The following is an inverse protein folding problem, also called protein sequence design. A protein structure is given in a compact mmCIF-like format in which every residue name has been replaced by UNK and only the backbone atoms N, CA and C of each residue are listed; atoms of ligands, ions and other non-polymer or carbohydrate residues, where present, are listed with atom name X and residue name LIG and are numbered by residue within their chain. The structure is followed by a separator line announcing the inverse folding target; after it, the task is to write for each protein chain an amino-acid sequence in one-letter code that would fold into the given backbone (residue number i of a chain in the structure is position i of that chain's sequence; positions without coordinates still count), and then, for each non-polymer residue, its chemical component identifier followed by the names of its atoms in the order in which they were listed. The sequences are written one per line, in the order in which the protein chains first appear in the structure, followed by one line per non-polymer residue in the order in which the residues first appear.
data_IF_031576046290
#
_entry.id   IF_031576046290
#
_cell.length_a   1.000
_cell.length_b   1.000
_cell.length_c   1.000
_cell.angle_alpha   90.00
_cell.angle_beta   90.00
_cell.angle_gamma   90.00
#
_symmetry.space_group_name_H-M   'P 1'
#
loop_
_entity.id
_entity.type
_entity.pdbx_description
1 polymer ?
#
# COMPACT_ATOMS: atom_id res chain seq x y z
N UNK A 1 22.60 30.67 -28.09
CA UNK A 1 23.92 31.07 -26.75
C UNK A 1 23.55 30.25 -25.73
N UNK A 2 22.86 29.24 -25.42
CA UNK A 2 22.34 28.72 -24.43
C UNK A 2 22.83 27.35 -24.29
N UNK A 3 23.41 26.38 -25.50
CA UNK A 3 24.19 25.32 -25.19
C UNK A 3 25.58 25.53 -25.57
N UNK A 4 25.99 26.53 -25.13
CA UNK A 4 27.92 26.47 -25.17
C UNK A 4 28.20 26.52 -23.72
N UNK A 5 27.18 27.39 -22.99
CA UNK A 5 27.22 28.05 -21.92
C UNK A 5 27.70 26.78 -20.73
N UNK A 6 26.87 25.15 -21.06
CA UNK A 6 27.29 24.05 -19.67
C UNK A 6 28.37 23.64 -20.10
N UNK A 7 29.41 23.61 -21.26
CA UNK A 7 30.55 23.11 -21.85
C UNK A 7 31.70 24.15 -21.56
N UNK A 8 31.19 25.16 -20.81
CA UNK A 8 32.56 25.93 -20.12
C UNK A 8 32.55 25.85 -18.59
N UNK A 9 31.64 25.10 -17.96
CA UNK A 9 30.92 24.96 -16.21
C UNK A 9 32.09 24.02 -16.18
N UNK A 10 32.29 23.15 -16.56
CA UNK A 10 33.82 21.68 -16.24
C UNK A 10 34.67 22.16 -15.96
N UNK A 11 35.39 23.25 -15.97
CA UNK A 11 36.57 23.76 -16.32
C UNK A 11 36.80 24.67 -15.44
N UNK A 12 36.93 25.01 -14.02
CA UNK A 12 37.41 25.87 -12.68
C UNK A 12 37.11 27.40 -13.20
N UNK A 13 36.05 27.72 -12.61
CA UNK A 13 36.57 29.15 -11.67
C UNK A 13 35.83 29.31 -10.67
N UNK A 14 36.07 29.31 -9.45
CA UNK A 14 35.35 29.05 -8.15
C UNK A 14 34.95 30.66 -7.59
N UNK A 15 34.21 31.40 -8.52
CA UNK A 15 33.90 32.82 -9.06
C UNK A 15 32.19 33.01 -9.25
N UNK A 16 31.44 32.46 -9.88
CA UNK A 16 30.31 32.10 -11.03
C UNK A 16 29.12 32.19 -10.19
N UNK A 17 29.07 31.94 -8.80
CA UNK A 17 27.74 31.71 -8.19
C UNK A 17 27.21 32.75 -7.52
N UNK A 18 27.52 33.82 -6.97
CA UNK A 18 26.98 35.13 -6.75
C UNK A 18 26.38 36.14 -8.10
N UNK A 19 25.48 36.28 -8.04
CA UNK A 19 24.57 37.58 -9.40
C UNK A 19 23.75 38.47 -8.08
N UNK A 20 23.31 39.48 -8.74
CA UNK A 20 22.79 40.77 -8.40
C UNK A 20 21.26 40.14 -7.40
N UNK A 21 20.74 39.13 -7.49
CA UNK A 21 19.35 38.81 -6.88
C UNK A 21 19.47 37.19 -6.49
N UNK A 22 21.09 36.73 -6.70
CA UNK A 22 20.90 35.29 -5.63
C UNK A 22 21.91 35.28 -5.60
N UNK A 23 22.61 34.56 -4.31
CA UNK A 23 24.35 34.12 -3.79
C UNK A 23 23.57 32.66 -3.77
N UNK A 24 24.54 31.59 -4.47
CA UNK A 24 24.88 30.18 -4.03
C UNK A 24 26.00 29.84 -4.00
N UNK A 25 26.98 30.91 -3.39
CA UNK A 25 28.00 30.42 -3.04
C UNK A 25 28.19 29.43 -2.04
N UNK A 26 26.75 29.36 -0.97
CA UNK A 26 26.94 28.65 0.30
C UNK A 26 26.37 27.41 -0.37
N UNK A 27 25.85 27.21 -1.40
CA UNK A 27 25.64 26.03 -1.98
C UNK A 27 26.52 25.33 -3.19
N UNK A 28 27.69 25.66 -3.04
CA UNK A 28 28.90 25.42 -3.75
C UNK A 28 29.73 24.11 -2.78
N UNK A 29 29.81 24.74 -1.60
CA UNK A 29 29.70 23.27 -0.86
C UNK A 29 29.41 22.34 -0.39
N UNK A 30 28.11 22.26 -0.75
CA UNK A 30 27.08 20.97 -0.12
C UNK A 30 25.90 20.77 -1.97
N UNK A 31 26.73 21.14 -2.97
CA UNK A 31 26.32 20.83 -3.88
C UNK A 31 26.00 18.61 -3.84
N UNK A 32 27.02 18.16 -3.33
CA UNK A 32 26.13 17.20 -3.41
C UNK A 32 26.03 16.90 -1.81
N UNK A 33 24.37 16.97 -1.64
CA UNK A 33 23.91 16.59 -0.67
C UNK A 33 24.22 15.22 -0.33
N UNK A 34 23.60 15.18 1.47
CA UNK A 34 23.29 14.15 2.02
C UNK A 34 22.79 12.70 1.68
N UNK A 35 24.18 11.85 1.10
CA UNK A 35 23.32 10.95 0.43
C UNK A 35 23.22 9.70 1.60
N UNK A 36 21.57 9.14 1.69
CA UNK A 36 20.84 8.06 2.62
C UNK A 36 21.52 7.48 1.46
N UNK A 37 22.65 6.90 2.63
CA UNK A 37 23.02 5.22 1.89
C UNK A 37 22.43 4.40 1.85
N UNK A 38 21.64 4.21 2.74
CA UNK A 38 20.83 3.07 3.57
C UNK A 38 19.29 2.81 2.27
N UNK A 39 18.91 3.56 1.33
CA UNK A 39 17.71 2.98 0.65
C UNK A 39 18.53 2.41 -0.70
N UNK A 40 19.87 3.11 -1.28
CA UNK A 40 20.41 2.80 -2.01
C UNK A 40 21.23 1.65 -2.24
N UNK A 41 21.33 0.34 -1.21
CA UNK A 41 21.92 -0.84 -1.77
C UNK A 41 21.06 -1.56 -1.56
N UNK A 42 19.85 -1.74 -1.45
CA UNK A 42 18.33 -2.71 -1.57
C UNK A 42 16.89 -2.43 -2.34
N UNK A 43 17.04 -2.70 -3.55
CA UNK A 43 16.10 -2.87 -4.42
C UNK A 43 14.93 -3.04 -4.21
N UNK A 44 15.00 -4.16 -3.09
CA UNK A 44 13.01 -4.40 -2.87
C UNK A 44 12.87 -3.66 -1.79
N UNK A 45 13.61 -3.30 -1.35
CA UNK A 45 13.26 -2.33 0.35
C UNK A 45 13.03 -0.65 -0.59
N UNK A 46 13.88 -0.53 -1.14
CA UNK A 46 13.83 0.91 -2.20
C UNK A 46 11.90 0.34 -3.29
N UNK A 47 11.89 -0.30 -3.40
CA UNK A 47 10.56 -0.60 -4.56
C UNK A 47 9.25 -0.59 -3.17
N UNK A 48 9.71 -1.33 -2.10
CA UNK A 48 8.34 -0.79 -1.50
C UNK A 48 8.01 0.69 -1.20
N UNK A 49 9.39 0.74 -0.19
CA UNK A 49 9.04 2.57 -0.11
C UNK A 49 8.56 3.60 -1.22
N UNK A 50 9.08 3.05 -2.06
CA UNK A 50 8.88 4.03 -3.47
C UNK A 50 7.40 3.68 -3.70
N UNK A 51 6.63 2.72 -4.00
CA UNK A 51 5.13 2.41 -3.83
C UNK A 51 4.63 3.13 -2.94
N UNK A 52 4.48 2.30 -1.71
CA UNK A 52 3.77 3.64 -0.12
C UNK A 52 3.85 5.18 -0.44
N UNK A 53 4.89 4.72 -0.43
CA UNK A 53 5.16 6.84 -0.35
C UNK A 53 4.25 7.59 -1.63
N UNK A 54 4.77 7.13 -3.13
CA UNK A 54 4.27 7.67 -4.18
C UNK A 54 2.53 7.29 -4.15
N UNK A 55 2.00 6.30 -3.26
CA UNK A 55 0.39 5.76 -3.63
C UNK A 55 0.23 6.43 -2.58
N UNK A 56 0.61 6.54 -1.13
CA UNK A 56 0.19 7.46 -0.26
C UNK A 56 -0.11 9.06 -1.00
N UNK A 57 0.89 9.38 -1.39
CA UNK A 57 0.75 10.91 -1.78
C UNK A 57 0.47 11.55 -2.78
N UNK A 58 -0.51 10.16 -4.00
CA UNK A 58 -0.75 10.34 -5.04
C UNK A 58 -2.66 10.63 -4.55
N UNK A 59 -3.09 10.63 -3.23
CA UNK A 59 -4.58 10.55 -2.96
C UNK A 59 -4.92 12.06 -2.96
N UNK A 60 -5.80 12.50 -3.40
CA UNK A 60 -5.98 13.41 -3.02
C UNK A 60 -6.06 13.80 -1.19
N UNK A 61 -6.30 15.43 -0.79
CA UNK A 61 -6.80 15.67 0.46
C UNK A 61 -7.82 16.71 0.76
N UNK A 62 -9.08 16.11 1.06
CA UNK A 62 -10.25 17.26 1.25
C UNK A 62 -10.39 18.22 2.31
N UNK A 63 -10.53 19.16 2.49
CA UNK A 63 -11.13 19.42 3.46
C UNK A 63 -12.92 19.37 3.90
N UNK A 64 -13.38 19.08 4.77
CA UNK A 64 -14.95 18.82 4.83
C UNK A 64 -15.03 19.42 6.29
N UNK A 65 -16.52 20.38 5.98
CA UNK A 65 -17.71 20.65 6.97
C UNK A 65 -18.58 19.70 6.78
N UNK A 66 -18.78 19.15 7.99
CA UNK A 66 -20.22 18.51 8.09
C UNK A 66 -20.59 18.08 6.43
N UNK A 67 -19.99 16.64 6.27
CA UNK A 67 -20.04 16.59 4.56
C UNK A 67 -19.54 17.51 3.21
N UNK A 68 -19.62 18.69 3.65
CA UNK A 68 -19.25 19.88 2.49
C UNK A 68 -17.74 19.52 2.53
N UNK A 69 -17.56 20.35 1.10
CA UNK A 69 -15.98 20.46 0.73
C UNK A 69 -15.95 21.95 1.17
N UNK A 70 -15.07 21.87 1.68
CA UNK A 70 -14.34 23.73 2.09
C UNK A 70 -13.25 23.94 1.71
N UNK A 71 -13.17 25.00 0.65
CA UNK A 71 -12.23 25.16 0.04
C UNK A 71 -11.49 26.82 0.67
N UNK A 72 -10.31 26.72 1.82
CA UNK A 72 -10.15 27.18 2.69
C UNK A 72 -8.50 27.34 2.30
N UNK A 73 -7.66 28.17 3.18
CA UNK A 73 -6.46 28.38 2.93
C UNK A 73 -5.52 27.30 3.67
N UNK A 74 -6.45 26.71 4.39
CA UNK A 74 -5.95 24.97 5.16
C UNK A 74 -5.71 24.07 4.26
N UNK A 75 -6.74 24.01 3.36
CA UNK A 75 -6.79 23.09 2.47
C UNK A 75 -6.03 23.25 1.00
N UNK A 76 -5.60 24.22 0.80
CA UNK A 76 -4.68 24.49 0.12
C UNK A 76 -3.08 24.11 0.47
N UNK A 77 -3.16 24.14 1.60
CA UNK A 77 -1.38 23.87 2.50
C UNK A 77 -1.29 22.40 2.07
N UNK A 78 -2.45 21.50 2.06
CA UNK A 78 -2.55 19.94 1.64
C UNK A 78 -2.69 19.92 0.40
N UNK A 79 -3.20 20.69 -0.45
CA UNK A 79 -3.51 20.30 -1.62
C UNK A 79 -2.67 21.07 -3.26
N UNK A 80 -2.38 22.18 -2.72
CA UNK A 80 -1.75 22.95 -3.98
C UNK A 80 0.21 22.56 -3.22
N UNK A 81 0.39 23.75 -2.54
CA UNK A 81 1.99 24.10 -1.67
C UNK A 81 1.58 24.05 -0.35
N UNK A 82 2.77 23.12 0.37
CA UNK A 82 3.15 23.17 1.73
C UNK A 82 4.02 24.05 2.02
N UNK A 83 5.10 24.67 1.11
CA UNK A 83 5.90 25.68 1.35
C UNK A 83 6.49 25.89 0.10
N UNK A 84 7.35 26.82 -0.32
CA UNK A 84 7.83 28.21 -1.10
C UNK A 84 8.69 26.90 -1.94
N UNK A 85 9.38 26.07 -1.82
CA UNK A 85 9.95 24.73 -2.05
C UNK A 85 9.70 23.69 -2.89
N UNK A 86 8.50 23.19 -2.21
CA UNK A 86 7.90 22.07 -2.53
C UNK A 86 6.52 21.96 -2.46
N UNK A 87 5.49 21.09 -3.36
CA UNK A 87 4.23 20.61 -3.38
C UNK A 87 3.93 19.72 -2.00
N UNK A 88 2.43 19.78 -2.03
CA UNK A 88 1.93 19.16 -0.84
C UNK A 88 2.30 17.20 -1.43
N UNK A 89 2.43 16.83 -2.57
CA UNK A 89 2.30 15.78 -2.94
C UNK A 89 4.22 15.43 -2.28
N UNK A 90 5.21 16.46 -2.65
CA UNK A 90 6.73 15.61 -2.47
C UNK A 90 6.39 16.01 -0.94
N UNK A 91 6.01 16.56 0.12
CA UNK A 91 5.77 16.35 1.40
C UNK A 91 5.57 15.53 2.09
N UNK A 92 4.29 15.15 1.44
CA UNK A 92 3.83 13.57 2.01
C UNK A 92 4.33 12.37 1.71
N UNK A 93 5.40 12.51 0.30
CA UNK A 93 6.01 11.51 -0.03
C UNK A 93 7.45 11.37 0.62
N UNK A 94 8.04 12.60 1.32
CA UNK A 94 9.18 12.72 1.98
C UNK A 94 8.58 11.71 3.62
N UNK A 95 7.49 12.34 4.30
CA UNK A 95 6.99 12.01 5.14
C UNK A 95 6.79 10.93 5.47
N UNK A 96 6.49 9.92 4.41
CA UNK A 96 5.94 8.61 4.08
C UNK A 96 7.53 7.91 3.88
N UNK A 97 8.48 8.29 3.36
CA UNK A 97 9.73 7.82 2.72
C UNK A 97 10.53 7.67 4.40
N UNK A 98 10.20 9.22 5.17
CA UNK A 98 11.29 8.99 6.39
C UNK A 98 10.31 7.90 7.65
N UNK A 99 9.15 7.75 7.86
CA UNK A 99 8.25 6.91 8.03
C UNK A 99 8.57 5.51 7.78
N UNK A 100 8.53 5.31 6.84
CA UNK A 100 9.10 3.73 6.09
C UNK A 100 10.73 3.79 6.61
N UNK A 101 11.54 4.88 6.20
CA UNK A 101 12.84 4.60 6.84
C UNK A 101 13.15 4.19 7.98
N UNK A 102 12.98 5.47 8.80
CA UNK A 102 13.32 5.44 10.07
C UNK A 102 12.17 5.25 11.04
N UNK A 103 11.23 4.85 10.81
CA UNK A 103 9.73 4.92 11.56
C UNK A 103 9.35 5.87 12.49
N UNK A 104 9.19 6.96 11.66
CA UNK A 104 9.48 8.32 12.26
C UNK A 104 9.04 9.33 10.73
N UNK A 105 8.12 10.20 10.58
CA UNK A 105 8.44 11.65 9.82
C UNK A 105 7.91 12.19 10.69
N UNK A 106 8.63 13.87 10.63
CA UNK A 106 8.27 15.25 10.74
C UNK A 106 8.16 15.70 9.92
N UNK A 107 7.29 16.78 10.75
CA UNK A 107 7.23 18.10 9.59
C UNK A 107 6.57 19.17 10.56
N UNK A 108 7.59 20.39 10.82
CA UNK A 108 6.92 21.53 11.69
C UNK A 108 5.87 22.30 10.57
N UNK A 109 5.54 23.05 11.77
CA UNK A 109 4.20 23.90 11.26
C UNK A 109 4.87 24.96 11.67
N UNK A 110 4.81 25.74 10.34
CA UNK A 110 5.04 27.59 10.62
C UNK A 110 3.67 28.12 10.76
N UNK A 111 3.21 28.86 11.85
CA UNK A 111 2.19 30.14 11.90
C UNK A 111 2.09 31.11 12.06
N UNK A 112 1.19 31.90 11.55
CA UNK A 112 0.87 33.06 11.49
C UNK A 112 0.61 33.70 13.30
N UNK A 113 0.66 35.07 13.03
CA UNK A 113 0.53 35.93 14.62
C UNK A 113 -1.05 35.67 15.50
N UNK A 114 -1.92 35.02 14.27
CA UNK A 114 -3.24 34.35 14.46
C UNK A 114 -3.41 33.03 15.11
N UNK A 115 -2.15 32.16 14.89
CA UNK A 115 -2.32 30.58 15.30
C UNK A 115 -2.48 29.75 14.22
N UNK A 116 -2.88 30.49 13.23
CA UNK A 116 -3.25 29.62 11.54
C UNK A 116 -2.02 29.45 10.88
N UNK A 117 -1.93 28.05 10.59
CA UNK A 117 -1.08 27.65 9.97
C UNK A 117 -0.42 27.76 8.67
N UNK A 118 0.59 27.87 8.12
CA UNK A 118 0.69 29.21 6.86
C UNK A 118 1.51 28.28 6.09
N UNK A 119 2.71 27.41 6.29
CA UNK A 119 3.18 26.36 6.20
C UNK A 119 4.23 25.01 6.38
N UNK A 120 4.43 24.30 5.98
CA UNK A 120 5.01 23.32 6.57
C UNK A 120 6.14 22.39 5.88
N UNK A 121 7.20 22.61 6.91
CA UNK A 121 8.61 21.95 6.77
C UNK A 121 8.87 20.80 7.20
N UNK A 122 9.16 19.41 5.77
CA UNK A 122 9.60 17.93 6.51
C UNK A 122 11.23 18.80 7.62
N UNK A 123 11.80 17.89 8.21
CA UNK A 123 12.29 17.43 8.82
C UNK A 123 13.29 16.50 9.31
N UNK A 124 14.30 16.37 8.67
CA UNK A 124 14.90 14.92 8.96
C UNK A 124 14.76 13.58 10.07
N UNK A 125 14.31 12.92 10.66
CA UNK A 125 14.21 11.84 11.71
C UNK A 125 15.60 12.22 12.51
N UNK A 126 16.49 12.25 11.63
CA UNK A 126 17.80 11.75 12.35
C UNK A 126 17.99 12.66 13.24
N UNK A 127 17.64 14.20 13.31
CA UNK A 127 17.67 15.18 13.89
C UNK A 127 17.22 15.66 14.59
N UNK A 128 15.95 14.71 15.37
CA UNK A 128 14.82 14.93 16.27
C UNK A 128 14.89 14.06 17.56
N UNK A 129 15.07 14.51 18.41
CA UNK A 129 15.16 13.90 19.48
C UNK A 129 13.58 13.96 20.63
N UNK A 130 12.86 13.47 20.49
CA UNK A 130 11.49 13.41 21.18
C UNK A 130 11.34 13.45 22.66
N UNK A 131 11.45 13.96 23.68
CA UNK A 131 11.69 14.63 24.92
C UNK A 131 10.29 14.54 25.33
N UNK A 132 10.14 14.28 27.10
CA UNK A 132 9.16 13.98 27.74
C UNK A 132 8.93 15.35 28.89
N UNK A 133 8.74 16.41 29.04
CA UNK A 133 8.99 17.13 30.16
C UNK A 133 8.33 16.24 31.14
N UNK A 134 8.93 16.62 32.51
CA UNK A 134 8.93 15.59 33.74
C UNK A 134 7.90 16.25 34.56
N UNK A 135 7.85 17.33 34.69
CA UNK A 135 6.86 18.48 35.21
C UNK A 135 5.40 18.37 34.49
N UNK A 136 4.86 18.09 33.42
CA UNK A 136 3.49 18.10 32.75
C UNK A 136 3.36 17.12 32.01
N UNK A 137 3.89 15.99 31.90
CA UNK A 137 4.43 15.06 30.64
C UNK A 137 4.01 15.49 29.30
N UNK A 138 4.35 16.80 29.02
CA UNK A 138 4.24 16.98 28.02
C UNK A 138 5.21 16.94 26.90
N UNK A 139 4.91 16.38 25.48
CA UNK A 139 6.13 16.08 24.36
C UNK A 139 6.78 17.28 23.51
N UNK A 140 8.00 17.64 24.09
CA UNK A 140 8.61 18.18 23.11
C UNK A 140 9.40 17.30 22.19
N UNK A 141 9.75 18.35 21.23
CA UNK A 141 11.01 17.64 20.08
C UNK A 141 11.45 19.10 19.86
N UNK A 142 13.14 18.26 20.34
CA UNK A 142 14.05 19.17 20.33
C UNK A 142 14.50 18.32 18.63
N UNK A 143 14.84 19.65 17.63
CA UNK A 143 15.54 19.20 16.56
C UNK A 143 16.86 19.86 16.83
N UNK A 144 17.67 18.95 16.71
CA UNK A 144 19.35 19.74 16.34
C UNK A 144 20.27 19.11 15.06
N UNK A 145 20.34 20.42 14.11
CA UNK A 145 20.57 20.32 12.47
C UNK A 145 21.92 20.78 13.08
N UNK A 146 22.74 20.86 11.91
CA UNK A 146 24.48 21.60 12.39
C UNK A 146 24.22 22.91 11.93
N UNK A 147 22.69 23.48 11.44
CA UNK A 147 22.52 25.12 11.31
C UNK A 147 21.50 25.45 12.58
N UNK A 148 20.75 24.69 12.78
CA UNK A 148 19.86 25.05 13.68
C UNK A 148 19.52 24.06 15.09
N UNK A 149 19.24 24.58 16.01
CA UNK A 149 19.14 24.08 17.33
C UNK A 149 17.58 24.74 17.97
N UNK A 150 16.39 24.13 18.09
CA UNK A 150 15.29 24.54 18.87
C UNK A 150 14.73 23.61 19.35
N UNK A 151 13.45 23.96 20.02
CA UNK A 151 12.49 23.03 21.28
C UNK A 151 10.95 23.35 20.65
N UNK A 152 10.44 22.24 20.23
CA UNK A 152 9.12 22.27 19.11
C UNK A 152 8.40 21.82 20.25
N UNK A 153 7.26 22.12 20.26
CA UNK A 153 6.06 22.04 21.18
C UNK A 153 5.26 20.73 20.25
N UNK A 154 4.38 19.96 20.81
CA UNK A 154 3.87 18.92 20.57
C UNK A 154 2.59 19.39 19.27
N UNK A 155 2.25 20.38 19.83
CA UNK A 155 1.08 20.96 18.96
C UNK A 155 1.18 21.81 17.38
N UNK A 156 3.20 21.86 17.63
CA UNK A 156 3.20 22.61 15.95
C UNK A 156 4.51 21.85 15.36
N UNK A 157 4.67 20.15 15.55
CA UNK A 157 4.90 19.27 14.58
C UNK A 157 4.31 18.35 14.48
N UNK A 158 3.78 18.24 13.60
CA UNK A 158 3.61 17.10 12.95
C UNK A 158 4.13 15.59 13.46
N UNK A 159 3.97 14.80 13.42
CA UNK A 159 4.95 13.55 13.81
C UNK A 159 3.68 12.07 13.22
N UNK A 160 4.40 11.70 12.40
CA UNK A 160 3.66 10.27 11.46
C UNK A 160 4.39 9.40 11.95
N UNK A 161 3.95 8.12 12.44
CA UNK A 161 5.41 7.14 13.16
C UNK A 161 4.62 5.65 12.50
N UNK A 162 5.40 4.60 12.35
CA UNK A 162 5.05 3.54 12.09
C UNK A 162 4.54 2.75 14.16
N UNK A 163 4.16 1.42 14.18
CA UNK A 163 4.01 0.65 15.33
C UNK A 163 5.20 1.28 16.32
N UNK A 164 4.48 1.99 17.79
CA UNK A 164 5.31 2.21 18.69
C UNK A 164 4.93 1.21 19.52
N UNK A 165 5.65 0.56 20.83
CA UNK A 165 5.14 0.49 21.94
C UNK A 165 4.25 1.23 23.11
N UNK A 166 3.45 0.64 24.13
CA UNK A 166 2.81 1.60 24.58
C UNK A 166 3.86 2.31 25.58
N UNK A 167 4.79 2.55 26.02
CA UNK A 167 5.63 3.32 26.36
C UNK A 167 5.98 4.24 25.66
N UNK A 168 6.67 3.51 24.56
CA UNK A 168 7.55 4.87 23.42
C UNK A 168 6.63 5.40 23.00
N UNK A 169 7.19 6.51 22.37
CA UNK A 169 6.89 7.84 21.62
C UNK A 169 7.60 7.74 20.19
N UNK A 170 7.93 7.10 20.26
CA UNK A 170 8.83 7.06 19.00
C UNK A 170 8.38 5.60 18.14
N UNK A 171 8.34 5.67 16.77
CA UNK A 171 7.87 4.32 15.84
C UNK A 171 9.22 3.63 15.54
N UNK A 172 8.94 2.36 15.95
CA UNK A 172 9.89 1.40 15.41
C UNK A 172 10.19 1.76 13.68
N UNK A 173 11.64 1.61 13.20
CA UNK A 173 12.03 1.36 11.88
C UNK A 173 11.73 0.54 11.66
N UNK A 174 11.12 -0.16 10.56
CA UNK A 174 10.97 -1.36 9.58
C UNK A 174 12.59 -2.23 8.95
N UNK A 175 13.24 -0.93 8.60
CA UNK A 175 14.54 -1.39 8.12
C UNK A 175 15.31 -2.32 9.57
N UNK A 176 14.97 -1.44 10.30
CA UNK A 176 15.96 -2.16 11.62
C UNK A 176 15.22 -3.46 11.95
N UNK A 177 14.07 -3.45 12.03
CA UNK A 177 13.80 -5.33 12.31
C UNK A 177 13.84 -6.12 11.39
N UNK A 178 14.28 -5.17 9.92
CA UNK A 178 14.84 -6.36 8.70
C UNK A 178 16.25 -6.56 8.86
N UNK A 179 16.90 -5.77 9.45
CA UNK A 179 18.76 -6.06 9.78
C UNK A 179 19.18 -7.20 9.74
N UNK A 180 18.41 -8.31 10.81
CA UNK A 180 19.43 -9.47 10.65
C UNK A 180 19.22 -10.71 9.35
N UNK A 181 17.43 -10.45 9.10
CA UNK A 181 17.59 -11.18 7.78
C UNK A 181 18.29 -10.76 6.48
N UNK A 182 18.75 -9.42 6.57
CA UNK A 182 19.63 -8.63 5.38
C UNK A 182 20.94 -8.89 5.58
N UNK A 183 21.96 -9.22 7.05
CA UNK A 183 22.92 -9.43 7.46
C UNK A 183 23.20 -11.04 7.08
N UNK A 184 21.94 -11.99 7.00
CA UNK A 184 22.03 -13.20 6.83
C UNK A 184 22.13 -13.54 5.35
N UNK A 185 21.26 -12.67 4.76
CA UNK A 185 20.98 -12.54 3.27
C UNK A 185 23.04 -12.62 2.74
N UNK A 186 23.17 -11.39 3.11
CA UNK A 186 24.86 -10.63 2.52
C UNK A 186 25.69 -11.97 2.88
N UNK A 187 25.53 -12.29 4.47
CA UNK A 187 26.47 -13.11 4.31
C UNK A 187 26.29 -14.28 3.62
N UNK A 188 25.02 -14.51 3.06
CA UNK A 188 25.24 -15.90 2.04
C UNK A 188 25.21 -15.76 0.52
N UNK A 189 25.23 -14.36 -0.01
CA UNK A 189 25.66 -14.23 -1.49
C UNK A 189 27.13 -13.63 -1.46
N UNK A 190 27.68 -13.16 0.04
CA UNK A 190 29.63 -13.05 -0.05
C UNK A 190 29.78 -14.35 0.25
N UNK A 191 28.97 -15.10 0.73
CA UNK A 191 30.11 -16.87 0.77
C UNK A 191 29.81 -17.55 -0.62
N UNK A 192 28.54 -17.27 -1.64
CA UNK A 192 28.34 -17.73 -2.46
C UNK A 192 29.36 -17.36 -3.85
N UNK A 193 29.49 -15.72 -3.68
CA UNK A 193 30.50 -15.62 -4.31
C UNK A 193 32.04 -15.62 -3.74
N UNK A 194 32.37 -15.96 -3.09
CA UNK A 194 33.78 -16.87 -2.57
C UNK A 194 33.92 -17.93 -3.14
N UNK A 195 32.86 -18.67 -3.40
CA UNK A 195 32.98 -20.15 -3.72
C UNK A 195 32.71 -20.03 -4.83
N UNK A 196 32.08 -19.40 -5.88
CA UNK A 196 32.00 -19.16 -7.18
C UNK A 196 33.34 -18.48 -7.88
N UNK A 197 34.14 -17.61 -7.11
CA UNK A 197 35.55 -16.85 -7.03
C UNK A 197 36.63 -18.04 -6.91
N UNK A 198 36.06 -19.05 -6.14
CA UNK A 198 37.23 -20.38 -5.99
C UNK A 198 38.08 -20.74 -7.59
N UNK A 199 38.91 -21.19 -7.53
CA UNK A 199 39.58 -21.89 -8.70
C UNK A 199 39.07 -23.54 -8.71
N UNK A 200 39.11 -24.23 -9.72
CA UNK A 200 39.03 -25.20 -9.43
C UNK A 200 40.22 -25.70 -8.88
N UNK A 201 39.89 -26.44 -7.79
CA UNK A 201 40.98 -27.61 -7.14
C UNK A 201 41.17 -28.62 -7.78
N UNK A 202 42.51 -29.07 -8.50
CA UNK A 202 42.87 -30.30 -9.04
C UNK A 202 43.41 -31.42 -7.78
N UNK A 203 43.53 -32.59 -7.54
CA UNK A 203 43.80 -33.52 -6.32
C UNK A 203 44.77 -34.23 -7.85
N UNK A 204 46.33 -34.06 -7.61
CA UNK A 204 47.32 -35.06 -8.31
C UNK A 204 47.45 -36.06 -7.84
N UNK A 205 47.24 -37.02 -7.45
CA UNK A 205 47.62 -38.59 -7.31
C UNK A 205 48.80 -39.25 -8.08
N UNK A 206 50.03 -39.48 -7.59
CA UNK A 206 50.83 -40.07 -7.86
C UNK A 206 51.50 -41.44 -7.37
N UNK A 207 52.31 -42.47 -7.66
CA UNK A 207 51.58 -43.96 -7.31
C UNK A 207 53.49 -44.19 -6.77
N UNK A 208 54.24 -42.95 -6.40
CA UNK A 208 55.33 -43.05 -6.23
C UNK A 208 55.94 -41.78 -5.54
N UNK A 209 56.80 -41.40 -4.57
CA UNK A 209 57.78 -40.47 -3.99
C UNK A 209 58.04 -39.76 -4.83
N UNK A 210 57.80 -38.51 -5.09
CA UNK A 210 57.88 -37.46 -6.44
C UNK A 210 58.86 -36.25 -4.96
N UNK A 211 60.35 -36.09 -5.77
CA UNK A 211 60.92 -35.25 -4.79
C UNK A 211 60.53 -33.74 -4.72
N UNK A 212 61.00 -32.74 -3.63
CA UNK A 212 60.31 -31.27 -3.73
C UNK A 212 60.48 -30.73 -4.75
N UNK A 213 61.40 -30.65 -5.49
CA UNK A 213 61.85 -29.87 -6.67
C UNK A 213 60.87 -30.59 -7.80
N UNK A 214 61.04 -31.69 -8.10
CA UNK A 214 59.89 -32.43 -9.15
C UNK A 214 58.21 -31.81 -9.37
N UNK A 215 57.71 -31.98 -7.87
CA UNK A 215 56.49 -31.54 -7.28
C UNK A 215 55.95 -30.17 -7.87
N UNK A 216 57.48 -29.26 -7.61
CA UNK A 216 57.11 -27.41 -7.88
C UNK A 216 57.46 -27.17 -9.39
N UNK A 217 58.09 -28.17 -10.14
CA UNK A 217 58.03 -27.74 -11.44
C UNK A 217 56.36 -28.60 -12.34
N UNK A 218 56.06 -29.57 -11.39
CA UNK A 218 54.85 -30.20 -12.15
C UNK A 218 53.94 -29.35 -11.64
N UNK A 219 53.42 -28.46 -11.01
CA UNK A 219 53.01 -27.35 -10.07
C UNK A 219 52.41 -26.51 -11.13
N UNK A 220 54.19 -25.98 -11.76
CA UNK A 220 54.06 -25.17 -12.35
C UNK A 220 53.52 -25.41 -13.93
N UNK A 221 54.09 -26.36 -14.21
CA UNK A 221 53.23 -26.57 -15.71
C UNK A 221 52.38 -27.04 -15.94
N UNK A 222 51.59 -27.94 -15.13
CA UNK A 222 50.19 -27.55 -14.88
C UNK A 222 49.67 -26.27 -14.98
N UNK A 223 49.85 -25.49 -13.74
CA UNK A 223 49.19 -24.51 -13.97
C UNK A 223 49.53 -23.65 -14.95
N UNK A 224 50.37 -23.30 -15.81
CA UNK A 224 50.72 -22.88 -17.37
C UNK A 224 49.90 -24.03 -18.34
N UNK A 225 49.59 -24.98 -18.08
CA UNK A 225 48.73 -25.98 -19.41
C UNK A 225 47.14 -25.28 -18.60
N UNK A 226 46.85 -24.83 -17.51
CA UNK A 226 45.17 -24.39 -17.55
C UNK A 226 45.27 -23.20 -18.39
N UNK A 227 46.50 -22.36 -17.97
CA UNK A 227 46.22 -20.59 -18.33
C UNK A 227 46.21 -20.78 -20.05
N UNK A 228 47.12 -21.54 -19.98
CA UNK A 228 46.92 -21.76 -21.51
C UNK A 228 46.06 -22.42 -22.57
N UNK A 229 46.04 -23.94 -22.41
CA UNK A 229 45.69 -24.72 -23.51
C UNK A 229 43.68 -24.84 -22.99
N UNK A 230 43.47 -23.79 -22.37
CA UNK A 230 41.96 -24.32 -21.78
C UNK A 230 41.52 -25.43 -21.24
N UNK A 231 42.23 -25.74 -20.85
CA UNK A 231 41.76 -26.61 -19.41
C UNK A 231 42.02 -28.16 -19.93
N UNK A 232 42.48 -28.49 -21.20
CA UNK A 232 43.01 -29.68 -21.79
C UNK A 232 44.40 -30.52 -20.99
N UNK A 233 44.67 -31.50 -20.47
CA UNK A 233 45.46 -32.40 -19.77
C UNK A 233 45.88 -33.64 -20.00
N UNK A 234 47.18 -33.95 -20.25
CA UNK A 234 47.65 -35.22 -20.76
C UNK A 234 48.29 -35.86 -19.20
N UNK A 235 47.31 -37.32 -19.58
CA UNK A 235 47.03 -38.15 -18.74
C UNK A 235 48.69 -39.01 -18.72
N UNK A 236 49.63 -39.18 -18.45
CA UNK A 236 50.78 -40.33 -18.71
C UNK A 236 49.98 -41.47 -17.23
N UNK A 237 50.95 -42.20 -17.52
CA UNK A 237 50.29 -43.81 -16.63
C UNK A 237 50.70 -43.37 -15.23
N UNK A 238 50.59 -43.79 -14.18
CA UNK A 238 50.81 -43.61 -12.97
C UNK A 238 50.33 -42.05 -12.24
N UNK A 239 50.13 -41.29 -13.08
CA UNK A 239 49.04 -40.12 -12.52
C UNK A 239 47.39 -39.98 -12.46
N UNK A 240 46.67 -39.79 -11.48
CA UNK A 240 45.21 -39.69 -11.94
C UNK A 240 45.04 -38.03 -11.10
N UNK A 241 44.37 -37.30 -12.47
CA UNK A 241 44.13 -36.18 -12.03
C UNK A 241 42.62 -35.95 -11.68
N UNK A 242 42.43 -35.31 -9.87
CA UNK A 242 40.59 -35.68 -9.72
C UNK A 242 40.30 -33.98 -9.96
N UNK A 243 39.22 -33.76 -10.60
CA UNK A 243 38.59 -32.31 -10.26
C UNK A 243 38.08 -32.49 -9.13
N UNK A 244 38.20 -31.72 -8.11
CA UNK A 244 37.62 -31.56 -7.06
C UNK A 244 36.49 -30.53 -7.09
N UNK A 245 35.12 -31.40 -7.45
CA UNK A 245 33.77 -30.71 -7.76
C UNK A 245 33.64 -29.82 -6.44
N UNK A 246 33.20 -28.38 -6.40
CA UNK A 246 32.99 -27.96 -5.38
C UNK A 246 31.24 -28.46 -5.75
N UNK A 247 31.30 -28.73 -4.13
CA UNK A 247 29.97 -29.07 -3.53
C UNK A 247 28.54 -27.70 -4.04
N UNK A 248 29.05 -26.75 -3.43
CA UNK A 248 28.10 -25.71 -3.92
C UNK A 248 26.87 -25.73 -4.76
N UNK A 249 25.32 -25.80 -3.99
CA UNK A 249 24.88 -26.14 -5.32
C UNK A 249 23.67 -24.06 -4.90
N UNK A 250 23.70 -23.69 -6.32
CA UNK A 250 23.04 -22.83 -6.51
C UNK A 250 21.39 -22.68 -6.32
N UNK A 251 20.95 -24.03 -5.67
CA UNK A 251 19.53 -23.60 -5.53
C UNK A 251 18.96 -23.55 -4.39
N UNK A 252 20.05 -23.11 -3.16
CA UNK A 252 19.76 -22.31 -1.56
C UNK A 252 19.46 -21.08 -1.90
N UNK A 253 20.50 -20.65 -2.50
CA UNK A 253 20.80 -19.00 -3.10
C UNK A 253 18.84 -18.38 -3.38
N UNK A 254 18.58 -19.18 -4.49
CA UNK A 254 17.17 -18.74 -5.00
C UNK A 254 15.74 -18.66 -3.23
N UNK A 255 16.47 -20.70 -3.15
CA UNK A 255 15.38 -20.41 -1.62
C UNK A 255 15.22 -19.10 -0.98
N UNK A 256 16.75 -18.96 -0.54
CA UNK A 256 16.93 -17.82 1.01
C UNK A 256 16.75 -16.17 0.59
N UNK A 257 16.91 -15.71 -1.09
CA UNK A 257 15.83 -14.41 -1.37
C UNK A 257 14.20 -14.62 -1.18
N UNK A 258 13.98 -15.56 -1.98
CA UNK A 258 12.38 -15.86 -1.55
C UNK A 258 12.21 -15.67 -0.23
N UNK A 259 12.50 -16.26 1.09
CA UNK A 259 12.62 -15.64 2.09
C UNK A 259 12.60 -14.53 2.67
N UNK A 260 14.00 -14.25 2.72
CA UNK A 260 14.18 -12.71 2.16
C UNK A 260 13.45 -11.62 1.80
N UNK A 261 12.61 -11.50 0.57
CA UNK A 261 11.73 -11.16 0.08
C UNK A 261 10.00 -11.26 0.64
N UNK A 262 10.16 -12.35 1.23
CA UNK A 262 8.53 -12.45 1.79
C UNK A 262 8.59 -11.68 3.31
N UNK A 263 10.22 -12.20 3.83
CA UNK A 263 10.45 -11.12 5.26
C UNK A 263 9.91 -9.29 5.02
N UNK A 264 11.00 -9.67 4.06
CA UNK A 264 10.05 -7.85 3.23
C UNK A 264 8.61 -6.99 3.31
N UNK A 265 8.43 -8.23 2.65
CA UNK A 265 6.48 -8.23 2.11
C UNK A 265 5.88 -8.03 3.16
N UNK A 266 6.32 -8.72 4.33
CA UNK A 266 5.74 -9.41 5.75
C UNK A 266 6.12 -7.97 6.78
N UNK A 267 7.21 -7.14 6.68
CA UNK A 267 7.58 -6.03 7.28
C UNK A 267 6.72 -4.71 7.24
N UNK A 268 6.66 -4.97 6.06
CA UNK A 268 5.85 -3.41 5.32
C UNK A 268 4.16 -3.44 4.89
N UNK A 269 4.28 -5.07 5.46
CA UNK A 269 2.58 -5.29 5.48
C UNK A 269 2.40 -5.38 3.55
N UNK A 270 2.86 -5.65 2.61
CA UNK A 270 2.69 -5.13 1.30
C UNK A 270 2.40 -6.86 0.71
N UNK A 271 1.47 -7.39 -0.22
CA UNK A 271 1.55 -8.40 -0.61
C UNK A 271 2.97 -9.05 -1.44
N UNK A 272 2.86 -10.24 -1.53
CA UNK A 272 4.17 -10.75 -2.25
C UNK A 272 4.35 -10.76 -3.27
N UNK A 273 3.22 -10.29 -4.15
CA UNK A 273 3.14 -10.10 -5.66
C UNK A 273 3.72 -9.17 -6.57
N UNK A 274 3.47 -7.64 -5.30
CA UNK A 274 4.19 -6.65 -5.53
C UNK A 274 5.83 -6.77 -5.58
N UNK A 275 6.57 -7.61 -5.25
CA UNK A 275 7.59 -7.41 -5.32
C UNK A 275 8.50 -8.48 -6.38
N UNK A 276 7.86 -8.94 -7.25
CA UNK A 276 7.95 -9.18 -8.44
C UNK A 276 7.86 -11.15 -8.26
N UNK A 277 7.51 -11.47 -6.97
CA UNK A 277 7.57 -13.24 -6.77
C UNK A 277 6.08 -13.79 -7.55
N UNK A 278 6.56 -14.64 -9.30
CA UNK A 278 5.12 -14.80 -9.43
C UNK A 278 5.26 -16.06 -8.73
N UNK A 279 3.70 -16.46 -7.81
CA UNK A 279 3.52 -17.69 -7.26
C UNK A 279 2.74 -18.77 -8.20
N UNK A 280 3.14 -18.45 -9.66
CA UNK A 280 2.36 -19.47 -10.36
C UNK A 280 0.68 -19.28 -10.42
N UNK A 281 0.33 -18.35 -9.81
CA UNK A 281 -1.27 -18.38 -10.22
C UNK A 281 -1.66 -17.30 -10.93
N UNK A 282 -1.79 -17.74 -12.11
CA UNK A 282 -2.88 -16.81 -13.07
C UNK A 282 -4.06 -16.36 -13.14
N UNK A 283 -4.35 -15.16 -12.61
CA UNK A 283 -5.88 -14.59 -13.16
C UNK A 283 -5.73 -12.91 -12.86
N UNK A 284 -6.53 -12.34 -13.57
CA UNK A 284 -6.65 -11.31 -13.43
C UNK A 284 -7.63 -10.50 -12.32
N UNK A 285 -8.73 -11.05 -11.59
CA UNK A 285 -9.62 -11.30 -11.02
C UNK A 285 -8.48 -11.24 -9.50
N UNK A 286 -7.70 -12.11 -9.22
CA UNK A 286 -7.04 -12.30 -8.37
C UNK A 286 -6.20 -10.59 -7.53
N UNK A 287 -5.85 -10.18 -8.73
CA UNK A 287 -4.69 -8.75 -8.50
C UNK A 287 -5.97 -8.01 -8.27
N UNK A 288 -7.36 -7.58 -8.78
CA UNK A 288 -8.32 -6.55 -8.07
C UNK A 288 -8.45 -7.08 -6.72
N UNK A 289 -8.02 -7.97 -6.04
CA UNK A 289 -8.68 -8.78 -4.65
C UNK A 289 -7.30 -8.09 -3.72
N UNK A 290 -6.39 -8.73 -4.53
CA UNK A 290 -4.91 -8.16 -3.93
C UNK A 290 -4.78 -6.41 -3.92
N UNK A 291 -5.07 -5.98 -4.92
CA UNK A 291 -5.44 -4.58 -5.04
C UNK A 291 -6.15 -3.66 -3.49
N UNK A 292 -7.70 -4.95 -3.42
CA UNK A 292 -8.12 -3.91 -2.19
C UNK A 292 -7.92 -4.81 -0.82
N UNK A 293 -7.43 -5.39 -0.92
CA UNK A 293 -6.53 -6.21 0.39
C UNK A 293 -5.52 -5.32 0.65
N UNK A 294 -4.41 -4.88 -0.19
CA UNK A 294 -3.81 -4.10 -0.18
C UNK A 294 -3.63 -2.47 0.36
N UNK A 295 -5.33 -2.04 -0.11
CA UNK A 295 -5.84 -0.69 0.20
C UNK A 295 -6.36 -0.44 1.68
N UNK A 296 -6.86 -2.08 1.95
CA UNK A 296 -7.80 -2.37 3.05
C UNK A 296 -7.55 -2.43 4.34
N UNK A 297 -6.03 -3.40 4.72
CA UNK A 297 -4.98 -3.62 5.11
C UNK A 297 -3.67 -2.88 5.45
N UNK A 298 -3.33 -2.01 4.68
CA UNK A 298 -2.06 -1.23 4.43
C UNK A 298 -2.31 0.15 4.49
N UNK A 299 -2.86 0.62 3.62
CA UNK A 299 -3.03 2.02 3.15
C UNK A 299 -3.99 2.45 3.75
N UNK A 300 -5.38 1.73 4.18
CA UNK A 300 -6.26 2.73 4.97
C UNK A 300 -6.09 3.16 6.80
N UNK A 301 -4.90 2.25 7.69
CA UNK A 301 -4.87 2.69 8.62
C UNK A 301 -3.40 3.60 8.09
N UNK A 302 -2.77 3.88 7.46
CA UNK A 302 -1.78 4.79 7.31
C UNK A 302 -2.63 6.35 7.11
N UNK A 303 -3.21 5.95 5.98
CA UNK A 303 -4.44 6.73 5.59
C UNK A 303 -4.81 7.96 6.66
N UNK A 304 -5.29 7.02 7.67
CA UNK A 304 -6.09 7.74 9.00
C UNK A 304 -5.12 8.01 10.03
N UNK A 305 -4.15 7.27 9.98
CA UNK A 305 -3.21 8.19 11.08
C UNK A 305 -2.45 9.62 10.42
N UNK A 306 -2.42 9.66 9.06
CA UNK A 306 -2.38 10.85 8.63
C UNK A 306 -3.79 11.67 9.43
N UNK A 307 -4.74 11.79 8.82
CA UNK A 307 -6.41 12.40 9.15
C UNK A 307 -5.94 12.81 10.41
N UNK A 308 -5.68 11.87 11.31
CA UNK A 308 -5.96 11.78 13.01
C UNK A 308 -4.72 12.67 12.87
N UNK A 309 -3.56 12.99 12.50
CA UNK A 309 -2.49 13.87 12.90
C UNK A 309 -2.74 15.39 12.63
N UNK A 310 -3.36 14.95 11.14
CA UNK A 310 -3.36 16.55 10.59
C UNK A 310 -5.05 16.95 11.13
N UNK A 311 -5.83 16.42 11.47
CA UNK A 311 -6.84 17.14 12.16
C UNK A 311 -6.53 17.81 14.09
N UNK A 312 -5.65 16.56 14.29
CA UNK A 312 -5.22 17.08 15.76
C UNK A 312 -4.30 18.43 15.79
N UNK A 313 -3.78 18.76 14.55
CA UNK A 313 -2.69 19.55 14.87
C UNK A 313 -2.45 20.71 13.91
N UNK A 314 -3.53 20.52 12.29
CA UNK A 314 -3.84 21.69 11.61
C UNK A 314 -4.70 22.58 12.07
N UNK A 315 -6.06 21.74 12.56
CA UNK A 315 -7.37 22.61 12.81
C UNK A 315 -7.67 23.19 14.96
N UNK A 316 -8.02 23.81 15.00
CA UNK A 316 -7.85 24.40 16.14
C UNK A 316 -9.71 23.46 16.88
N UNK A 317 -9.37 23.63 18.18
CA UNK A 317 -10.13 22.28 19.00
C UNK A 317 -12.02 23.44 17.93
N UNK A 318 -12.21 24.91 18.16
CA UNK A 318 -13.10 25.26 17.64
C UNK A 318 -13.21 25.13 16.36
N UNK A 319 -12.67 24.78 15.62
CA UNK A 319 -12.78 24.18 14.17
C UNK A 319 -13.48 23.19 14.13
N UNK A 320 -12.52 22.12 14.97
CA UNK A 320 -13.55 20.59 15.11
C UNK A 320 -14.43 20.69 15.37
N UNK A 321 -14.85 21.14 16.45
CA UNK A 321 -15.91 21.54 17.20
C UNK A 321 -17.77 21.67 16.26
N UNK A 322 -17.45 22.73 15.13
CA UNK A 322 -17.56 22.80 13.96
C UNK A 322 -18.12 22.18 13.19
N UNK A 323 -17.52 20.54 12.91
CA UNK A 323 -17.45 19.86 12.34
C UNK A 323 -16.38 19.68 11.18
N UNK A 324 -15.52 20.92 10.95
CA UNK A 324 -14.31 20.59 10.16
C UNK A 324 -13.28 19.31 10.26
N UNK A 325 -12.88 18.83 9.30
CA UNK A 325 -11.94 17.62 9.19
C UNK A 325 -11.09 17.23 7.24
N UNK A 326 -10.06 17.47 7.61
CA UNK A 326 -9.38 16.83 6.63
C UNK A 326 -9.30 15.36 6.11
N UNK A 327 -10.06 14.51 4.97
CA UNK A 327 -9.93 13.60 4.39
C UNK A 327 -9.60 13.02 3.49
N UNK A 328 -8.56 11.73 3.06
CA UNK A 328 -8.00 11.61 1.72
C UNK A 328 -9.11 10.45 0.88
N UNK A 329 -9.13 11.30 -0.41
CA UNK A 329 -10.22 10.28 -1.02
C UNK A 329 -9.28 8.64 -1.56
N UNK A 330 -9.83 8.18 -0.63
CA UNK A 330 -9.32 6.55 -1.02
C UNK A 330 -9.88 5.74 -1.61
N UNK A 331 -11.43 6.53 -2.20
CA UNK A 331 -12.31 5.90 -3.15
C UNK A 331 -11.85 5.64 -4.58
N UNK A 332 -11.05 6.75 -5.49
CA UNK A 332 -10.36 6.21 -6.35
C UNK A 332 -9.85 4.97 -6.55
N UNK A 333 -9.02 4.55 -5.98
CA UNK A 333 -8.53 3.07 -5.41
C UNK A 333 -9.30 2.28 -5.35
N UNK A 334 -10.52 2.19 -4.86
CA UNK A 334 -11.24 1.06 -4.19
C UNK A 334 -12.05 1.04 -5.56
N UNK A 335 -12.40 1.92 -7.05
CA UNK A 335 -13.15 2.06 -7.97
C UNK A 335 -13.24 0.54 -8.35
N UNK A 336 -12.62 -0.32 -8.43
CA UNK A 336 -12.57 -1.72 -8.87
C UNK A 336 -13.21 -2.83 -8.62
N UNK A 337 -14.33 -2.74 -7.70
CA UNK A 337 -15.19 -2.94 -7.17
C UNK A 337 -16.48 -2.24 -7.39
N UNK A 338 -16.69 -1.65 -8.34
CA UNK A 338 -18.22 -0.65 -8.26
C UNK A 338 -19.36 -1.49 -8.64
N UNK A 339 -19.35 -2.80 -9.14
CA UNK A 339 -20.25 -3.43 -9.47
C UNK A 339 -20.45 -4.46 -7.77
N UNK A 340 -19.71 -4.94 -7.64
CA UNK A 340 -20.40 -5.11 -5.98
C UNK A 340 -20.92 -4.77 -4.59
N UNK A 341 -20.03 -3.68 -4.76
CA UNK A 341 -20.41 -2.52 -3.83
C UNK A 341 -21.74 -1.71 -4.59
N UNK A 342 -22.08 -1.50 -5.83
CA UNK A 342 -23.44 -0.87 -6.41
C UNK A 342 -24.44 -2.18 -6.00
N UNK A 343 -24.53 -3.48 -5.85
CA UNK A 343 -25.09 -4.36 -5.88
C UNK A 343 -25.27 -4.70 -4.46
N UNK A 344 -24.67 -4.78 -3.54
CA UNK A 344 -24.68 -4.40 -2.33
C UNK A 344 -26.02 -3.34 -1.65
N UNK A 345 -25.53 -1.95 -2.36
CA UNK A 345 -26.44 -0.93 -1.72
C UNK A 345 -27.53 -1.01 -2.72
N UNK A 346 -27.50 -1.63 -3.83
CA UNK A 346 -29.19 -1.92 -4.25
C UNK A 346 -29.98 -3.09 -3.51
N UNK A 347 -29.11 -4.01 -2.73
CA UNK A 347 -29.51 -5.20 -2.03
C UNK A 347 -30.13 -4.40 -0.59
N UNK A 348 -29.36 -3.49 -0.01
CA UNK A 348 -29.86 -2.67 1.25
C UNK A 348 -30.60 -1.55 1.13
N UNK A 349 -31.05 -1.01 -0.10
CA UNK A 349 -32.02 -0.37 -0.43
C UNK A 349 -33.49 -1.06 -1.02
N UNK A 350 -33.03 -2.33 -1.42
CA UNK A 350 -34.40 -2.80 -1.82
C UNK A 350 -35.19 -3.86 -0.96
N UNK A 351 -34.08 -3.77 0.20
CA UNK A 351 -34.75 -4.89 1.20
C UNK A 351 -35.60 -3.91 2.65
N UNK A 352 -35.10 -2.81 2.21
CA UNK A 352 -35.63 -1.83 3.86
C UNK A 352 -34.76 -1.69 4.43
N UNK A 353 -33.56 -1.92 4.32
CA UNK A 353 -32.56 -2.01 5.37
C UNK A 353 -31.94 -0.78 5.97
N UNK A 354 -31.61 0.27 4.75
CA UNK A 354 -31.10 1.59 4.89
C UNK A 354 -31.82 2.20 4.00
N UNK A 355 -31.85 3.82 4.63
CA UNK A 355 -32.08 4.88 3.98
C UNK A 355 -31.29 5.14 2.70
N UNK A 356 -31.94 5.82 1.69
CA UNK A 356 -30.70 6.47 0.48
C UNK A 356 -29.85 7.09 1.25
N UNK A 357 -30.00 7.89 1.76
CA UNK A 357 -29.64 9.08 2.74
C UNK A 357 -28.38 8.29 3.84
N UNK A 358 -28.49 7.64 4.64
CA UNK A 358 -27.79 6.63 5.14
C UNK A 358 -26.84 6.35 4.36
N UNK A 359 -27.08 5.45 3.18
CA UNK A 359 -25.93 5.36 2.08
C UNK A 359 -25.00 6.40 1.78
N UNK A 360 -25.47 7.73 1.59
CA UNK A 360 -25.27 8.53 1.47
C UNK A 360 -23.90 8.95 2.47
N UNK A 361 -24.57 9.05 3.40
CA UNK A 361 -23.59 8.93 4.23
C UNK A 361 -22.11 7.63 4.70
N UNK A 362 -22.95 7.05 5.11
CA UNK A 362 -21.20 5.84 4.25
C UNK A 362 -20.39 5.99 3.25
N UNK A 363 -20.85 6.75 2.43
CA UNK A 363 -19.87 7.50 1.33
C UNK A 363 -19.30 8.98 1.59
N UNK A 364 -19.71 9.39 3.00
CA UNK A 364 -19.38 10.77 3.33
C UNK A 364 -20.01 11.76 1.81
N UNK A 365 -21.16 11.31 1.33
CA UNK A 365 -21.58 12.59 0.56
C UNK A 365 -22.56 13.24 1.16
N UNK A 366 -22.95 14.38 0.60
CA UNK A 366 -23.34 15.16 1.39
C UNK A 366 -25.01 14.87 1.09
N UNK A 367 -25.76 14.79 2.06
CA UNK A 367 -26.96 13.95 2.30
C UNK A 367 -27.96 15.08 1.10
N UNK A 368 -29.55 14.67 1.01
CA UNK A 368 -30.20 15.01 0.00
C UNK A 368 -31.05 15.48 0.70
N UNK A 369 -31.89 16.56 0.65
CA UNK A 369 -32.36 17.73 1.67
C UNK A 369 -33.82 17.26 1.25
N UNK A 370 -34.02 15.95 0.02
CA UNK A 370 -35.61 15.63 0.50
C UNK A 370 -36.13 14.40 1.02
N UNK A 371 -37.51 14.96 1.73
CA UNK A 371 -37.74 14.19 2.99
C UNK A 371 -37.93 12.54 2.86
N UNK A 372 -37.78 11.94 1.28
CA UNK A 372 -38.26 10.69 0.92
C UNK A 372 -36.86 9.99 0.71
N UNK A 373 -35.71 10.73 0.66
CA UNK A 373 -34.60 10.24 0.50
C UNK A 373 -33.98 9.88 2.08
N UNK A 374 -34.48 10.09 3.11
CA UNK A 374 -34.58 9.38 4.57
C UNK A 374 -35.67 8.26 5.16
N UNK A 375 -36.44 8.20 3.94
CA UNK A 375 -37.61 6.94 4.27
C UNK A 375 -36.43 5.35 3.46
N UNK A 376 -37.38 4.65 4.26
CA UNK A 376 -37.15 3.44 3.79
C UNK A 376 -37.64 2.69 2.91
N UNK A 377 -37.47 2.31 1.76
CA UNK A 377 -38.15 1.85 0.72
C UNK A 377 -37.79 0.04 0.27
N UNK A 378 -38.69 -0.30 -0.23
CA UNK A 378 -39.02 -1.72 -0.19
C UNK A 378 -39.46 -2.11 -1.97
N UNK A 379 -38.77 -3.02 -2.23
CA UNK A 379 -39.00 -3.44 -3.70
C UNK A 379 -40.68 -4.34 -3.72
N UNK A 380 -41.43 -3.50 -4.55
CA UNK A 380 -42.52 -3.89 -5.19
C UNK A 380 -42.93 -5.21 -6.24
N UNK A 381 -41.84 -5.94 -6.55
CA UNK A 381 -41.58 -6.29 -7.66
C UNK A 381 -42.00 -7.94 -7.52
N UNK A 382 -42.25 -8.54 -6.45
CA UNK A 382 -42.89 -10.03 -6.39
C UNK A 382 -44.21 -9.85 -6.54
N UNK A 383 -44.63 -10.40 -7.76
CA UNK A 383 -46.31 -10.73 -7.93
C UNK A 383 -45.99 -11.82 -8.05
N UNK A 384 -47.51 -12.74 -7.52
CA UNK A 384 -47.99 -14.15 -7.82
C UNK A 384 -47.87 -14.43 -9.66
N UNK A 385 -47.57 -15.24 -10.34
CA UNK A 385 -47.56 -15.69 -11.56
C UNK A 385 -49.04 -15.50 -12.06
N UNK A 386 -50.43 -15.90 -11.21
CA UNK A 386 -51.84 -16.13 -11.68
C UNK A 386 -52.30 -14.29 -11.47
N UNK A 387 -51.50 -13.17 -10.55
CA UNK A 387 -52.43 -11.67 -10.66
C UNK A 387 -52.32 -11.06 -11.60
N UNK A 388 -53.41 -10.91 -12.17
CA UNK A 388 -53.60 -9.95 -13.02
C UNK A 388 -52.91 -8.22 -12.56
N UNK A 389 -52.33 -7.39 -14.15
CA UNK A 389 -51.46 -5.92 -14.32
C UNK A 389 -52.43 -5.43 -13.31
N UNK A 390 -53.59 -5.40 -13.37
CA UNK A 390 -54.92 -4.12 -13.26
C UNK A 390 -54.80 -4.31 -11.92
N UNK A 391 -54.26 -5.03 -10.80
CA UNK A 391 -55.05 -5.61 -9.95
C UNK A 391 -53.71 -5.47 -8.63
N UNK A 392 -52.56 -4.81 -9.27
CA UNK A 392 -51.18 -4.85 -8.80
C UNK A 392 -51.20 -3.16 -8.39
N UNK A 393 -52.12 -2.17 -8.65
CA UNK A 393 -52.30 -1.04 -8.17
C UNK A 393 -53.15 -0.50 -7.40
N UNK A 394 -54.55 -1.15 -7.04
CA UNK A 394 -55.95 -0.76 -6.53
C UNK A 394 -55.84 -0.93 -4.98
N UNK A 395 -55.68 0.08 -4.51
CA UNK A 395 -55.97 0.59 -3.01
C UNK A 395 -57.50 0.87 -3.61
N UNK A 396 -58.34 -0.20 -2.94
CA UNK A 396 -60.33 0.18 -2.83
C UNK A 396 -60.23 0.92 -1.96
N UNK A 397 -61.30 1.37 -2.34
CA UNK A 397 -62.61 1.13 -1.38
C UNK A 397 -64.02 1.51 -1.50
N UNK A 398 -64.73 0.22 -0.88
CA UNK A 398 -66.25 0.06 -0.31
C UNK A 398 -67.38 0.02 -1.19
N UNK A 399 -68.82 -0.17 -0.75
CA UNK A 399 -69.65 -1.34 -0.21
C UNK A 399 -70.72 -1.27 -0.63
N UNK A 400 -71.37 -2.23 -0.05
CA UNK A 400 -73.09 -2.57 -0.65
C UNK A 400 -73.79 -1.29 -0.95
N UNK A 401 -74.65 -1.49 -1.78
CA UNK A 401 -76.16 -1.36 -2.12
C UNK A 401 -76.90 -1.50 -3.23
N UNK A 402 -77.72 -2.60 -3.65
CA UNK A 402 -79.17 -2.24 -4.51
C UNK A 402 -78.36 -2.79 -5.82
N UNK A 403 -79.55 -3.02 -6.80
CA UNK A 403 -81.13 -4.10 -6.54
C UNK A 403 -80.85 -5.09 -7.63
N UNK A 404 -81.29 -6.14 -7.70
CA UNK A 404 -82.44 -6.59 -8.34
C UNK A 404 -83.34 -6.25 -9.77
N UNK A 405 -83.62 -7.26 -10.44
CA UNK A 405 -84.52 -7.18 -12.13
C UNK A 405 -83.75 -7.10 -13.25
N UNK A 406 -83.53 -7.81 -14.74
CA UNK A 406 -84.41 -8.01 -15.29
C UNK A 406 -83.96 -9.38 -16.34
N UNK A 407 -84.86 -10.16 -16.58
CA UNK A 407 -85.28 -11.20 -17.54
C UNK A 407 -84.48 -10.98 -18.54
N UNK A 408 -84.26 -12.46 -19.00
CA UNK A 408 -84.83 -13.48 -20.24
C UNK A 408 -83.46 -14.50 -20.67
N UNK A 409 -83.39 -15.44 -20.16
CA UNK A 409 -84.12 -16.98 -21.33
C UNK A 409 -83.78 -17.17 -22.19
N UNK A 410 -83.12 -18.38 -22.80
CA UNK A 410 -83.29 -19.72 -22.20
C UNK A 410 -82.66 -20.60 -23.49
N UNK A 411 -82.46 -21.86 -22.77
CA UNK A 411 -82.05 -23.03 -23.33
C UNK A 411 -80.53 -23.48 -24.18
N UNK A 412 -79.78 -24.57 -23.75
CA UNK A 412 -80.15 -26.05 -23.81
C UNK A 412 -79.39 -26.49 -23.11
N UNK A 413 -79.13 -28.04 -22.17
CA UNK A 413 -78.25 -29.18 -22.23
C UNK A 413 -77.64 -29.44 -21.66
N UNK A 414 -77.69 -29.88 -19.98
CA UNK A 414 -77.38 -30.50 -18.77
C UNK A 414 -76.66 -31.95 -20.20
N UNK A 415 -76.00 -32.81 -19.75
CA UNK A 415 -75.73 -34.29 -18.65
C UNK A 415 -74.74 -34.64 -18.56
N UNK A 416 -74.34 -35.16 -17.30
CA UNK A 416 -73.48 -36.02 -16.86
C UNK A 416 -71.79 -36.37 -16.34
N UNK A 417 -72.13 -35.55 -15.57
CA UNK A 417 -70.65 -35.51 -14.54
C UNK A 417 -70.90 -36.95 -14.11
N UNK A 418 -70.49 -38.47 -14.37
CA UNK A 418 -70.44 -39.38 -13.28
C UNK A 418 -69.19 -40.19 -13.73
N UNK A 419 -68.13 -40.14 -14.23
CA UNK A 419 -67.10 -41.19 -14.22
C UNK A 419 -65.53 -41.18 -14.01
N UNK A 420 -65.27 -40.23 -13.21
CA UNK A 420 -63.73 -40.17 -12.75
C UNK A 420 -63.28 -40.17 -11.36
N UNK A 421 -64.16 -40.52 -10.30
CA UNK A 421 -63.48 -41.09 -9.32
C UNK A 421 -63.66 -42.10 -8.41
N UNK A 422 -63.03 -42.73 -9.67
CA UNK A 422 -62.83 -44.52 -8.81
C UNK A 422 -61.42 -45.44 -9.63
N UNK A 423 -60.40 -44.64 -9.47
CA UNK A 423 -59.27 -44.97 -10.11
C UNK A 423 -57.99 -45.13 -9.14
N UNK A 424 -58.49 -44.15 -7.72
CA UNK A 424 -57.20 -43.98 -6.76
C UNK A 424 -57.26 -44.75 -5.69
N UNK A 425 -58.36 -45.40 -5.36
CA UNK A 425 -58.14 -46.30 -3.71
C UNK A 425 -59.20 -47.69 -3.73
N UNK A 426 -58.21 -48.89 -4.63
CA UNK A 426 -58.46 -50.16 -4.43
C UNK A 426 -56.95 -50.56 -5.14
N UNK A 427 -56.15 -50.98 -4.70
CA UNK A 427 -55.27 -52.31 -4.52
C UNK A 427 -54.01 -52.11 -4.03
N UNK A 428 -53.70 -51.31 -2.82
CA UNK A 428 -52.98 -51.85 -1.87
C UNK A 428 -52.85 -52.87 -0.66
N UNK A 429 -52.63 -54.32 -0.98
CA UNK A 429 -51.69 -55.41 -0.71
C UNK A 429 -52.02 -56.56 -0.90
N UNK A 430 -50.95 -57.48 -1.01
CA UNK A 430 -50.14 -58.62 -1.07
C UNK A 430 -49.82 -58.93 -2.69
N UNK A 431 -48.40 -59.67 -2.73
CA UNK A 431 -47.50 -60.61 -1.90
C UNK A 431 -46.62 -60.61 -2.43
N UNK A 432 -45.37 -60.66 -1.84
CA UNK A 432 -43.94 -61.25 -1.72
C UNK A 432 -43.86 -62.77 -2.39
N UNK A 433 -43.14 -62.91 -3.05
CA UNK A 433 -42.03 -64.03 -3.94
C UNK A 433 -41.52 -63.35 -4.45
#
# INVERSE_FOLDING_TARGET
MLVQSFKQLATGRSGDWKGAHYDFMPWANNVFGYKNNSLQTNEEIFSVVTRLANTVSSLPIHLYQNYDEVNNGLSNLLNGESNPSMTSFSLINQLETSRNTDGNGYAFIERDNTGTPIRLWPIEPSTVVVKRNLDDNSIWYEVNSSEWHFMVYNTEMIHVRHITPLDGVVGISPIDVLKGPLDFQKAVEDFSLSEMNKKDAYIIQYDRSVSDEKRRAMIEDFRRMIKENGGAVVQEKGFTFDRFESRFQPGDLKTTESITRSRIANAFNVPLAFLNENTGTSTGTLSEQLMIQFVKMTLVPIVKQYEAEFNRKLLTQSQRARGMYFKFNVNGLLRGDTAARTNFYQMMIRNGIASPNDLRKLEDLPPVKDDTANQLWITGDLYPIDLAIQDRNSREPSPESEKAESEKGGDTNDKETEQLAEVFNRHGKHLNT
#
